data_IF_718533575250
#
_entry.id   IF_718533575250
#
_cell.length_a   1.000
_cell.length_b   1.000
_cell.length_c   1.000
_cell.angle_alpha   90.00
_cell.angle_beta   90.00
_cell.angle_gamma   90.00
#
_symmetry.space_group_name_H-M   'P 1'
#
loop_
_entity.id
_entity.type
_entity.pdbx_description
1 polymer ?
#
# COMPACT_ATOMS: atom_id res chain seq x y z
N UNK A 1 5.16 10.39 -10.22
CA UNK A 1 4.58 9.80 -9.89
C UNK A 1 4.84 9.85 -8.37
N UNK A 2 3.62 10.08 -7.55
CA UNK A 2 4.05 10.80 -6.29
C UNK A 2 3.37 9.47 -4.98
N UNK A 3 2.88 8.03 -5.40
CA UNK A 3 2.61 7.21 -4.56
C UNK A 3 3.59 6.82 -3.42
N UNK A 4 4.67 6.60 -4.06
CA UNK A 4 5.74 5.89 -3.51
C UNK A 4 6.10 6.89 -2.40
N UNK A 5 6.55 8.19 -3.35
CA UNK A 5 6.93 9.40 -2.24
C UNK A 5 6.05 9.76 -0.83
N UNK A 6 5.11 9.51 -1.21
CA UNK A 6 3.88 10.02 -0.35
C UNK A 6 3.36 8.80 0.33
N UNK A 7 3.90 7.58 0.39
CA UNK A 7 3.87 6.72 0.88
C UNK A 7 5.41 6.36 2.46
N UNK A 8 6.59 6.97 1.56
CA UNK A 8 7.83 7.64 2.40
C UNK A 8 7.94 8.46 3.40
N UNK A 9 6.67 9.79 3.44
CA UNK A 9 6.29 10.46 3.96
C UNK A 9 5.23 9.77 5.06
N UNK A 10 4.15 9.33 4.69
CA UNK A 10 3.22 9.31 5.08
C UNK A 10 2.90 7.67 5.17
N UNK A 11 3.55 6.83 5.77
CA UNK A 11 3.32 5.83 5.29
C UNK A 11 1.62 4.88 5.46
N UNK A 12 0.83 5.63 6.43
CA UNK A 12 -0.76 4.92 6.80
C UNK A 12 -1.81 6.25 6.99
N UNK A 13 -1.15 6.93 5.90
CA UNK A 13 -2.26 7.97 5.05
C UNK A 13 -1.91 8.75 4.14
N UNK A 14 -2.86 9.68 3.57
CA UNK A 14 -2.48 10.42 2.21
C UNK A 14 -3.36 9.46 1.18
N UNK A 15 -2.60 9.93 -0.33
CA UNK A 15 -3.04 9.69 -1.49
C UNK A 15 -3.53 7.81 -1.14
N UNK A 16 -4.36 7.78 -2.10
CA UNK A 16 -4.90 6.23 -2.54
C UNK A 16 -5.51 5.79 -1.24
N UNK A 17 -6.23 6.44 -0.48
CA UNK A 17 -6.93 5.63 0.40
C UNK A 17 -6.33 4.62 1.04
N UNK A 18 -5.02 5.22 1.96
CA UNK A 18 -4.63 4.04 2.60
C UNK A 18 -5.47 3.36 3.59
N UNK A 19 -4.75 1.89 3.06
CA UNK A 19 -6.12 0.65 4.14
C UNK A 19 -5.61 -0.64 5.04
N UNK A 20 -5.49 -0.67 5.78
CA UNK A 20 -4.74 -1.44 6.70
C UNK A 20 -5.56 -3.07 6.20
N UNK A 21 -4.21 -4.20 6.05
CA UNK A 21 -5.09 -5.60 5.30
C UNK A 21 -4.97 -6.56 6.64
N UNK A 22 -5.67 -7.74 6.49
CA UNK A 22 -6.08 -8.84 7.88
C UNK A 22 -5.55 -9.97 6.99
N UNK A 23 -5.30 -10.66 8.19
CA UNK A 23 -5.16 -12.23 8.25
C UNK A 23 -3.89 -12.39 7.77
N UNK A 24 -3.31 -13.04 6.39
CA UNK A 24 -2.34 -13.61 6.09
C UNK A 24 -1.51 -12.19 5.45
N UNK A 25 -2.27 -11.31 5.45
CA UNK A 25 -1.48 -9.85 4.96
C UNK A 25 -1.54 -8.70 5.76
N UNK A 26 -1.74 -9.18 7.45
CA UNK A 26 -1.42 -8.39 8.11
C UNK A 26 0.02 -7.62 8.66
N UNK A 27 0.11 -6.52 8.68
CA UNK A 27 1.15 -5.93 9.10
C UNK A 27 0.94 -4.89 7.08
N UNK A 28 0.91 -5.19 5.98
CA UNK A 28 0.43 -4.80 5.08
C UNK A 28 -0.57 -3.73 5.23
N UNK A 29 -0.22 -2.94 4.25
CA UNK A 29 -1.22 -1.60 3.90
C UNK A 29 -1.55 -1.83 2.08
N UNK A 30 -2.63 -1.41 1.70
CA UNK A 30 -2.92 -1.24 0.36
C UNK A 30 -3.62 0.34 0.16
N UNK A 31 -2.71 0.86 -1.25
CA UNK A 31 -3.34 2.09 -1.68
C UNK A 31 -3.92 2.18 -3.03
N UNK A 32 -4.64 2.72 -3.70
CA UNK A 32 -5.57 2.62 -4.98
C UNK A 32 -4.43 3.69 -5.67
N UNK A 33 -3.99 2.43 -6.74
CA UNK A 33 -3.58 2.86 -7.78
C UNK A 33 -4.30 3.68 -8.77
N UNK A 34 -5.03 2.63 -9.30
CA UNK A 34 -6.58 2.94 -10.16
C UNK A 34 -7.75 2.04 -9.84
N UNK A 35 -8.86 2.47 -10.53
CA UNK A 35 -9.91 1.55 -9.60
C UNK A 35 -10.05 -0.32 -9.72
N UNK A 36 -8.96 -0.42 -10.51
CA UNK A 36 -8.19 -1.56 -10.43
C UNK A 36 -7.56 -2.20 -9.78
N UNK A 37 -6.30 -1.66 -9.61
CA UNK A 37 -4.83 -1.34 -9.26
C UNK A 37 -4.48 -0.73 -8.27
N UNK A 38 -4.09 -1.91 -6.88
CA UNK A 38 -3.49 -1.30 -5.63
C UNK A 38 -2.01 -1.83 -5.08
N UNK A 39 -1.34 -1.13 -4.81
CA UNK A 39 -0.64 -0.96 -4.37
C UNK A 39 -0.30 -1.91 -2.94
N UNK A 40 0.17 -2.66 -2.71
CA UNK A 40 0.42 -4.01 -1.51
C UNK A 40 1.97 -3.23 -1.31
N UNK A 41 1.64 -2.74 0.41
CA UNK A 41 3.32 -2.73 0.96
C UNK A 41 3.42 -2.87 2.46
N UNK A 42 4.46 -2.87 3.12
CA UNK A 42 4.61 -2.54 4.36
C UNK A 42 5.79 -1.85 4.44
N UNK A 43 6.11 -1.13 5.65
CA UNK A 43 6.84 0.11 5.66
C UNK A 43 7.58 -0.77 7.18
N UNK A 44 8.81 -1.08 7.22
CA UNK A 44 9.52 -1.58 8.14
C UNK A 44 11.12 -0.84 8.50
N UNK A 45 11.20 -0.58 9.66
CA UNK A 45 13.04 0.55 9.81
C UNK A 45 13.32 0.96 8.52
N UNK A 46 12.00 2.21 8.05
CA UNK A 46 12.03 3.32 6.79
C UNK A 46 12.32 2.26 5.63
N UNK A 47 11.99 1.42 5.31
CA UNK A 47 12.30 0.52 3.97
C UNK A 47 10.72 0.11 3.74
N UNK A 48 10.45 0.34 2.53
CA UNK A 48 9.22 0.18 1.88
C UNK A 48 9.05 -0.78 1.22
N UNK A 49 8.55 -1.89 1.33
CA UNK A 49 8.19 -3.01 0.58
C UNK A 49 7.26 -3.58 -0.17
N UNK A 50 7.37 -3.77 -0.91
CA UNK A 50 5.86 -3.76 -2.45
C UNK A 50 6.32 -5.10 -2.56
N UNK A 51 5.12 -5.91 -1.94
CA UNK A 51 4.18 -6.94 -1.87
C UNK A 51 3.47 -7.13 -3.36
N UNK A 52 3.10 -6.27 -4.18
CA UNK A 52 2.36 -5.98 -5.23
C UNK A 52 2.05 -4.71 -5.63
N UNK A 53 1.45 -4.37 -7.10
CA UNK A 53 1.12 -3.21 -7.27
C UNK A 53 0.21 -3.40 -8.24
N UNK A 54 -0.17 -4.47 -8.90
CA UNK A 54 -1.29 -4.39 -9.78
C UNK A 54 -1.36 -5.57 -10.17
N UNK A 55 -2.86 -5.69 -9.02
CA UNK A 55 -3.80 -6.90 -9.01
C UNK A 55 -4.73 -6.42 -8.68
N UNK A 56 -6.16 -7.09 -8.90
CA UNK A 56 -7.16 -7.16 -8.30
C UNK A 56 -7.28 -7.81 -6.89
N UNK A 57 -7.01 -6.67 -5.99
CA UNK A 57 -6.69 -7.31 -4.78
C UNK A 57 -8.29 -7.55 -4.25
N UNK A 58 -8.56 -9.09 -3.28
CA UNK A 58 -9.61 -9.31 -2.61
C UNK A 58 -9.74 -9.54 -1.78
N UNK A 59 -10.49 -9.21 -0.84
CA UNK A 59 -10.82 -9.10 0.35
C UNK A 59 -11.17 -10.56 1.23
#
# INVERSE_FOLDING_TARGET
MTLIKDISRNPYSGLGKPEPLKYELSGYWSREITNEHRLVYKVENDVIEILSCKFHYRK
#
